data_IF_122792471731
#
_entry.id   IF_122792471731
#
_cell.length_a   1.000
_cell.length_b   1.000
_cell.length_c   1.000
_cell.angle_alpha   90.00
_cell.angle_beta   90.00
_cell.angle_gamma   90.00
#
_symmetry.space_group_name_H-M   'P 1'
#
loop_
_entity.id
_entity.type
_entity.pdbx_description
1 polymer ?
#
# COMPACT_ATOMS: atom_id res chain seq x y z
N UNK A 1 -7.81 -1.81 9.57
CA UNK A 1 -6.44 -1.93 9.65
C UNK A 1 -6.11 -0.60 9.06
N UNK A 2 -5.57 -0.23 8.05
CA UNK A 2 -4.87 1.04 7.65
C UNK A 2 -5.78 1.81 8.25
N UNK A 3 -7.08 1.54 6.92
CA UNK A 3 -8.20 2.66 6.53
C UNK A 3 -8.56 3.52 8.37
N UNK A 4 -8.80 2.09 9.11
CA UNK A 4 -9.48 2.83 10.55
C UNK A 4 -8.33 3.19 11.44
N UNK A 5 -6.76 3.03 10.90
CA UNK A 5 -5.72 3.63 11.65
C UNK A 5 -6.00 4.70 11.23
N UNK A 6 -6.22 5.28 9.87
CA UNK A 6 -5.78 6.93 9.43
C UNK A 6 -7.03 7.61 9.78
N UNK A 7 -8.36 7.02 10.00
CA UNK A 7 -9.15 7.01 10.13
C UNK A 7 -9.22 8.14 11.56
N UNK A 8 -8.38 7.22 12.61
CA UNK A 8 -8.41 7.85 13.52
C UNK A 8 -7.73 8.75 14.35
N UNK A 9 -6.91 8.88 13.68
CA UNK A 9 -5.62 10.18 13.81
C UNK A 9 -6.64 11.31 13.72
N UNK A 10 -5.57 12.06 14.86
CA UNK A 10 -5.82 13.72 14.84
C UNK A 10 -5.41 14.06 13.73
N UNK A 11 -5.47 14.27 12.76
CA UNK A 11 -4.40 14.89 11.14
C UNK A 11 -5.63 15.39 10.19
N UNK A 12 -4.87 16.36 9.55
CA UNK A 12 -5.71 16.82 8.42
C UNK A 12 -5.78 15.84 7.19
N UNK A 13 -7.09 15.59 6.96
CA UNK A 13 -7.66 14.88 5.77
C UNK A 13 -6.99 15.11 4.65
N UNK A 14 -5.95 15.85 4.05
CA UNK A 14 -4.86 15.78 3.21
C UNK A 14 -3.74 14.94 3.71
N UNK A 15 -3.16 14.76 4.88
CA UNK A 15 -2.42 14.12 4.99
C UNK A 15 -2.59 12.75 5.70
N UNK A 16 -4.24 12.34 5.97
CA UNK A 16 -4.61 10.98 6.20
C UNK A 16 -4.61 10.35 4.46
N UNK A 17 -5.49 11.14 3.50
CA UNK A 17 -5.35 10.44 2.05
C UNK A 17 -3.87 10.36 1.75
N UNK A 18 -2.64 11.29 2.01
CA UNK A 18 -1.86 11.10 1.72
C UNK A 18 -0.73 9.54 2.11
N UNK A 19 -1.01 9.54 3.53
CA UNK A 19 -0.30 8.50 3.82
C UNK A 19 -1.25 7.16 3.69
N UNK A 20 -2.45 7.57 3.79
CA UNK A 20 -3.60 6.31 2.76
C UNK A 20 -2.86 5.66 1.76
N UNK A 21 -2.32 6.87 0.73
CA UNK A 21 -1.87 5.93 -0.89
C UNK A 21 -0.71 5.60 -0.11
N UNK A 22 0.45 5.66 0.89
CA UNK A 22 1.67 4.85 0.74
C UNK A 22 1.20 4.14 1.24
N UNK A 23 0.61 3.71 2.45
CA UNK A 23 -0.07 2.00 2.52
C UNK A 23 -0.34 1.27 1.43
N UNK A 24 -1.52 1.54 0.54
CA UNK A 24 -1.77 1.09 -0.48
C UNK A 24 -0.11 0.86 -1.25
N UNK A 25 0.37 1.70 -1.49
CA UNK A 25 1.66 1.25 -2.57
C UNK A 25 2.80 0.41 -1.86
N UNK A 26 2.56 0.64 -0.80
CA UNK A 26 3.95 -0.75 -0.15
C UNK A 26 2.97 -1.55 0.07
N UNK A 27 1.53 -2.09 -0.28
CA UNK A 27 0.96 -3.29 0.41
C UNK A 27 1.62 -4.59 -0.67
N UNK A 28 1.69 -4.33 -2.02
CA UNK A 28 2.81 -4.94 -2.88
C UNK A 28 3.81 -5.98 -2.05
N UNK A 29 4.30 -5.05 -1.69
CA UNK A 29 6.01 -5.58 -1.17
C UNK A 29 5.56 -5.84 0.30
N UNK A 30 4.68 -5.14 0.99
CA UNK A 30 4.72 -6.08 2.07
C UNK A 30 4.20 -7.46 1.91
N UNK A 31 3.31 -7.98 0.92
CA UNK A 31 2.67 -9.04 0.78
C UNK A 31 3.81 -9.94 0.05
N UNK A 32 4.82 -9.74 -0.96
CA UNK A 32 5.79 -10.18 -1.25
C UNK A 32 7.18 -10.70 -0.10
N UNK A 33 6.80 -10.09 0.87
CA UNK A 33 7.85 -10.75 2.19
C UNK A 33 8.66 -9.27 2.57
N UNK A 34 8.69 -8.02 1.82
CA UNK A 34 9.37 -6.99 1.67
C UNK A 34 9.03 -6.07 3.12
N UNK A 35 9.94 -5.86 3.99
CA UNK A 35 9.07 -4.91 5.37
C UNK A 35 10.05 -3.62 5.33
N UNK A 36 10.65 -3.42 4.61
CA UNK A 36 11.52 -1.79 5.16
C UNK A 36 10.58 -0.71 4.98
N UNK A 37 9.27 -0.74 4.27
CA UNK A 37 8.71 0.44 4.20
C UNK A 37 7.02 0.23 5.01
N UNK A 38 7.47 -0.65 6.22
CA UNK A 38 5.87 -0.84 6.31
C UNK A 38 6.06 0.37 8.16
N UNK A 39 4.31 0.66 8.48
CA UNK A 39 4.35 0.85 9.50
C UNK A 39 4.26 0.52 10.55
N UNK A 40 4.35 0.05 12.15
CA UNK A 40 4.07 -0.74 13.04
C UNK A 40 2.72 -1.28 12.95
N UNK A 41 1.33 -0.40 13.10
CA UNK A 41 0.11 -0.83 13.15
C UNK A 41 -0.38 -1.38 12.40
N UNK A 42 0.56 -2.05 11.59
CA UNK A 42 -0.25 -3.35 10.52
C UNK A 42 1.37 -4.22 10.34
N UNK A 43 2.14 -3.98 10.53
CA UNK A 43 3.32 -4.82 10.12
C UNK A 43 4.13 -5.24 11.36
N UNK A 44 4.31 -6.44 11.71
CA UNK A 44 5.05 -7.57 12.76
C UNK A 44 6.70 -7.59 12.44
N UNK A 45 6.98 -7.32 11.00
CA UNK A 45 7.89 -7.65 10.60
C UNK A 45 8.19 -8.87 9.54
N UNK A 46 9.24 -9.41 9.67
CA UNK A 46 9.51 -10.41 8.54
C UNK A 46 8.90 -11.67 9.74
N UNK A 47 8.63 -13.10 9.02
CA UNK A 47 8.05 -14.01 9.87
C UNK A 47 9.10 -15.13 9.74
N UNK A 48 9.04 -16.05 10.71
CA UNK A 48 10.45 -16.98 10.62
C UNK A 48 10.29 -17.78 8.81
N UNK A 49 10.61 -17.81 8.65
CA UNK A 49 10.92 -18.61 7.02
C UNK A 49 10.00 -17.79 6.04
N UNK A 50 9.61 -16.47 6.30
CA UNK A 50 9.51 -15.27 5.11
C UNK A 50 10.10 -15.37 4.18
N UNK A 51 10.68 -15.85 2.97
CA UNK A 51 10.84 -15.64 1.57
C UNK A 51 10.62 -13.75 1.06
N UNK A 52 11.50 -12.90 0.86
CA UNK A 52 11.04 -11.36 0.14
C UNK A 52 11.13 -11.90 -1.23
N UNK A 53 10.14 -12.06 -1.79
CA UNK A 53 10.42 -12.15 -3.31
C UNK A 53 9.85 -11.10 -4.30
N UNK A 54 9.96 -10.08 -3.35
CA UNK A 54 10.03 -8.86 -4.25
C UNK A 54 11.31 -8.52 -5.72
N UNK A 55 12.43 -9.10 -5.22
CA UNK A 55 13.42 -9.05 -6.41
C UNK A 55 13.14 -9.90 -7.41
N UNK A 56 12.39 -10.78 -7.24
CA UNK A 56 11.89 -11.79 -8.51
C UNK A 56 10.91 -11.57 -9.25
N UNK A 57 9.91 -10.28 -8.66
CA UNK A 57 8.57 -10.22 -9.14
C UNK A 57 9.37 -8.61 -9.78
N UNK A 58 9.99 -7.98 -9.38
CA UNK A 58 10.80 -7.24 -10.17
C UNK A 58 11.24 -7.59 -11.50
N UNK A 59 12.15 -9.02 -11.09
CA UNK A 59 12.85 -9.30 -12.45
C UNK A 59 11.55 -10.19 -13.22
N UNK A 60 11.04 -10.32 -12.98
CA UNK A 60 9.99 -11.17 -14.36
C UNK A 60 9.02 -9.89 -14.56
N UNK A 61 8.69 -8.62 -14.60
CA UNK A 61 8.38 -7.85 -14.22
C UNK A 61 6.71 -7.33 -13.98
N UNK A 62 6.61 -8.55 -13.00
CA UNK A 62 5.13 -8.36 -12.37
C UNK A 62 4.98 -6.89 -10.95
N UNK A 63 6.32 -6.74 -10.58
CA UNK A 63 5.93 -5.69 -9.82
C UNK A 63 5.42 -4.71 -10.85
N UNK A 64 5.79 -4.59 -11.90
CA UNK A 64 5.56 -3.33 -12.75
C UNK A 64 3.46 -3.15 -13.09
N UNK A 65 3.35 -4.42 -13.71
CA UNK A 65 1.61 -4.69 -13.54
C UNK A 65 1.37 -4.48 -12.55
N UNK A 66 1.44 -4.67 -11.34
CA UNK A 66 1.06 -4.67 -10.06
C UNK A 66 1.01 -2.93 -9.88
N UNK A 67 2.35 -2.54 -9.69
CA UNK A 67 2.11 -1.08 -9.66
C UNK A 67 1.24 -0.22 -10.52
N UNK A 68 0.99 -0.56 -11.80
CA UNK A 68 0.10 0.36 -12.63
C UNK A 68 -1.13 0.24 -12.35
N UNK A 69 -1.82 -1.12 -11.96
CA UNK A 69 -3.21 -1.55 -10.99
C UNK A 69 -2.95 -0.33 -10.06
N UNK A 70 -2.41 -0.55 -9.33
CA UNK A 70 -2.41 0.27 -7.87
C UNK A 70 -2.48 1.82 -7.87
N UNK A 71 -1.56 2.17 -9.50
CA UNK A 71 -1.46 3.65 -9.42
C UNK A 71 -2.62 4.03 -9.98
N UNK A 72 -3.93 3.14 -10.73
CA UNK A 72 -4.75 3.20 -11.62
C UNK A 72 -6.18 3.49 -10.01
N UNK A 73 -6.12 2.74 -8.89
CA UNK A 73 -6.86 2.84 -8.23
C UNK A 73 -6.57 4.43 -7.04
N UNK A 74 -5.09 4.42 -6.78
CA UNK A 74 -4.94 5.84 -6.09
C UNK A 74 -5.30 6.88 -7.01
N UNK A 75 -5.17 7.24 -7.99
CA UNK A 75 -5.65 8.44 -8.87
C UNK A 75 -6.71 8.51 -9.50
N UNK A 76 -7.34 7.33 -9.74
CA UNK A 76 -8.71 7.59 -10.05
C UNK A 76 -9.76 7.54 -9.15
N UNK A 77 -9.69 7.31 -7.98
CA UNK A 77 -10.57 7.36 -6.54
C UNK A 77 -10.42 8.77 -6.11
N UNK A 78 -10.23 9.76 -7.31
CA UNK A 78 -10.62 11.11 -6.93
C UNK A 78 -11.61 11.76 -8.00
N UNK A 79 -12.10 10.90 -8.81
CA UNK A 79 -13.95 11.03 -9.06
C UNK A 79 -14.41 10.89 -8.25
N UNK A 80 -15.38 11.68 -8.31
CA UNK A 80 -16.99 11.66 -7.20
C UNK A 80 -17.54 10.85 -8.18
N UNK A 81 -17.78 9.42 -7.40
CA UNK A 81 -19.24 8.96 -8.21
C UNK A 81 -19.79 9.95 -8.38
N UNK A 82 -19.93 10.30 -9.85
CA UNK A 82 -21.46 11.12 -10.75
C UNK A 82 -22.90 10.35 -10.09
N UNK A 83 -23.65 11.13 -9.12
CA UNK A 83 -24.56 10.01 -8.82
C UNK A 83 -25.66 10.59 -9.81
N UNK A 84 -25.82 9.86 -10.57
CA UNK A 84 -27.03 9.61 -11.99
C UNK A 84 -28.14 8.91 -10.93
#
# INVERSE_FOLDING_TARGET
MAIQHRKSLCDSEVNKIKDLKKDIENGPSHLLGQHLNCDSYFCNGSKIGEQNFVPEAVECGLMSEISRIYHRVVEKGKTPFAQK
#
